data_IF_431292925017
#
_entry.id   IF_431292925017
#
_cell.length_a   1.000
_cell.length_b   1.000
_cell.length_c   1.000
_cell.angle_alpha   90.00
_cell.angle_beta   90.00
_cell.angle_gamma   90.00
#
_symmetry.space_group_name_H-M   'P 1'
#
loop_
_entity.id
_entity.type
_entity.pdbx_description
1 polymer ?
#
# COMPACT_ATOMS: atom_id res chain seq x y z
N UNK A 1 -23.78 -33.56 15.52
CA UNK A 1 -24.24 -32.11 14.38
C UNK A 1 -23.82 -31.09 15.40
N UNK A 2 -23.67 -31.11 16.73
CA UNK A 2 -23.14 -29.94 17.32
C UNK A 2 -21.51 -29.59 16.77
N UNK A 3 -20.70 -30.83 17.04
CA UNK A 3 -19.41 -30.50 16.93
C UNK A 3 -19.23 -30.18 15.25
N UNK A 4 -20.03 -30.38 14.42
CA UNK A 4 -19.37 -29.89 12.92
C UNK A 4 -20.01 -28.57 12.59
N UNK A 5 -20.93 -28.41 13.54
CA UNK A 5 -21.40 -26.61 13.34
C UNK A 5 -20.80 -25.62 14.21
N UNK A 6 -19.66 -26.04 14.99
CA UNK A 6 -18.50 -25.70 15.94
C UNK A 6 -17.49 -25.19 14.44
N UNK A 7 -17.21 -26.23 13.79
CA UNK A 7 -15.82 -26.34 13.04
C UNK A 7 -16.18 -25.43 11.94
N UNK A 8 -17.29 -25.13 11.13
CA UNK A 8 -17.92 -24.00 10.18
C UNK A 8 -18.18 -23.02 10.56
N UNK A 9 -18.05 -22.40 11.84
CA UNK A 9 -17.88 -21.56 12.68
C UNK A 9 -16.61 -20.88 12.83
N UNK A 10 -15.51 -22.01 13.49
CA UNK A 10 -14.62 -21.58 13.60
C UNK A 10 -13.38 -21.48 12.01
N UNK A 11 -13.90 -21.81 10.98
CA UNK A 11 -13.32 -21.49 9.52
C UNK A 11 -14.39 -20.04 9.14
N UNK A 12 -15.22 -19.81 9.73
CA UNK A 12 -15.77 -18.22 9.35
C UNK A 12 -14.94 -17.23 9.63
N UNK A 13 -14.56 -17.94 10.96
CA UNK A 13 -13.70 -16.65 11.63
C UNK A 13 -12.56 -16.21 11.36
N UNK A 14 -12.11 -17.76 11.23
CA UNK A 14 -10.20 -17.03 10.05
C UNK A 14 -10.43 -16.44 9.19
N UNK A 15 -11.40 -16.99 8.27
CA UNK A 15 -11.09 -15.82 7.60
C UNK A 15 -11.26 -13.83 7.36
N UNK A 16 -12.08 -13.54 8.50
CA UNK A 16 -11.47 -12.18 8.63
C UNK A 16 -10.31 -11.38 9.02
N UNK A 17 -9.18 -12.87 9.73
CA UNK A 17 -8.25 -12.35 10.02
C UNK A 17 -7.09 -12.03 9.01
N UNK A 18 -7.18 -12.90 7.94
CA UNK A 18 -6.36 -12.24 6.56
C UNK A 18 -6.53 -11.39 5.79
N UNK A 19 -7.46 -10.40 6.24
CA UNK A 19 -7.60 -9.03 5.46
C UNK A 19 -5.71 -8.24 5.24
N UNK A 20 -6.20 -7.85 4.06
CA UNK A 20 -4.80 -6.96 3.94
C UNK A 20 -4.80 -5.82 5.04
N UNK A 21 -4.32 -5.09 5.10
CA UNK A 21 -4.41 -3.46 6.38
C UNK A 21 -4.58 -2.80 4.99
N UNK A 22 -5.47 -1.76 4.89
CA UNK A 22 -4.95 -0.88 3.74
C UNK A 22 -4.76 0.67 4.44
N UNK A 23 -4.25 1.69 3.73
CA UNK A 23 -2.86 2.43 4.11
C UNK A 23 -3.47 3.76 2.78
N UNK A 24 -4.00 4.71 3.43
CA UNK A 24 -4.00 5.93 2.33
C UNK A 24 -2.93 6.79 2.84
N UNK A 25 -2.14 7.24 1.56
CA UNK A 25 -1.21 7.81 1.72
C UNK A 25 -1.38 9.10 2.05
N UNK A 26 -0.92 10.03 3.39
CA UNK A 26 -0.80 11.15 3.60
C UNK A 26 -0.36 12.47 2.86
N UNK A 27 -0.35 12.95 2.23
CA UNK A 27 0.48 13.67 1.69
C UNK A 27 1.15 15.15 1.88
N UNK A 28 0.59 15.20 2.99
CA UNK A 28 1.68 16.15 4.54
C UNK A 28 2.75 15.81 5.10
N UNK A 29 3.00 14.01 4.75
CA UNK A 29 3.92 13.58 5.32
C UNK A 29 4.56 12.46 4.01
N UNK A 30 4.69 12.66 3.42
CA UNK A 30 5.15 11.88 2.33
C UNK A 30 5.53 13.08 1.13
N UNK A 31 6.88 12.66 0.09
CA UNK A 31 7.07 12.94 -0.87
C UNK A 31 7.63 12.18 -1.88
N UNK A 32 6.91 12.74 -2.95
CA UNK A 32 7.24 12.13 -4.50
C UNK A 32 8.68 12.65 -5.39
N UNK A 33 9.77 12.57 -4.73
CA UNK A 33 10.92 13.18 -5.59
C UNK A 33 11.69 12.00 -6.58
N UNK A 34 12.50 13.06 -7.42
CA UNK A 34 13.55 12.44 -8.33
C UNK A 34 15.01 13.15 -8.26
N UNK A 35 15.76 12.58 -8.36
CA UNK A 35 17.10 13.42 -8.74
C UNK A 35 18.20 12.49 -9.77
N UNK A 36 18.31 13.33 -10.69
CA UNK A 36 18.84 13.35 -12.32
C UNK A 36 20.38 14.10 -12.14
N UNK A 37 21.41 12.60 -12.28
CA UNK A 37 22.62 13.73 -12.90
C UNK A 37 22.72 14.45 -13.75
N UNK A 38 23.23 15.73 -13.72
CA UNK A 38 23.62 16.85 -14.39
C UNK A 38 24.82 17.13 -14.24
N UNK A 39 25.80 16.45 -15.62
CA UNK A 39 27.34 16.73 -15.45
C UNK A 39 28.32 16.17 -14.30
N UNK A 40 28.73 16.90 -13.30
CA UNK A 40 29.10 17.62 -11.77
C UNK A 40 27.86 17.77 -10.93
N UNK A 41 26.93 18.18 -11.11
CA UNK A 41 25.78 18.52 -9.97
C UNK A 41 24.80 17.35 -9.97
N UNK A 42 23.55 17.46 -9.15
CA UNK A 42 22.89 16.52 -8.98
C UNK A 42 21.03 17.87 -8.97
N UNK A 43 20.35 17.32 -10.07
CA UNK A 43 19.45 18.16 -10.30
C UNK A 43 17.98 17.31 -9.30
N UNK A 44 17.42 18.04 -8.38
CA UNK A 44 16.53 17.56 -7.41
C UNK A 44 15.05 18.16 -8.23
N UNK A 45 14.47 17.16 -8.12
CA UNK A 45 13.09 17.56 -8.05
C UNK A 45 11.82 16.89 -7.48
N UNK A 46 10.74 17.36 -7.51
CA UNK A 46 9.87 17.18 -6.64
C UNK A 46 8.49 16.96 -7.21
N UNK A 47 7.26 16.07 -7.09
CA UNK A 47 5.78 15.65 -7.48
C UNK A 47 5.21 16.45 -6.67
N UNK A 48 4.43 17.83 -6.54
CA UNK A 48 3.39 17.75 -5.43
C UNK A 48 1.94 17.52 -5.43
N UNK A 49 1.43 17.15 -6.68
CA UNK A 49 0.05 16.36 -6.72
C UNK A 49 0.38 14.59 -7.15
N UNK A 50 0.28 14.15 -5.69
CA UNK A 50 0.05 12.57 -5.78
C UNK A 50 -0.91 11.80 -4.76
N UNK A 51 -1.18 10.87 -5.05
CA UNK A 51 -2.15 10.17 -4.14
C UNK A 51 -1.50 8.43 -4.39
N UNK A 52 -2.16 7.96 -3.39
CA UNK A 52 -2.00 6.34 -3.57
C UNK A 52 -2.65 5.66 -2.27
N UNK A 53 -2.63 4.37 -2.56
CA UNK A 53 -3.24 2.98 -1.35
C UNK A 53 -2.09 2.10 -1.37
N UNK A 54 -1.96 1.76 -0.25
CA UNK A 54 -1.16 1.05 0.11
C UNK A 54 -1.85 -0.27 0.37
N UNK A 55 -1.63 -1.59 0.01
CA UNK A 55 -2.51 -2.71 0.79
C UNK A 55 -1.77 -3.79 1.34
N UNK A 56 -1.72 -3.98 2.64
CA UNK A 56 -0.12 -4.55 3.28
C UNK A 56 -0.88 -5.98 3.84
N UNK A 57 -0.46 -7.36 3.41
CA UNK A 57 -0.50 -8.21 3.98
C UNK A 57 0.42 -9.09 4.82
N UNK A 58 0.73 -8.58 6.23
CA UNK A 58 1.44 -9.10 6.97
C UNK A 58 2.18 -10.61 6.98
N UNK A 59 0.48 -11.44 6.81
CA UNK A 59 1.14 -12.65 6.94
C UNK A 59 1.84 -13.34 5.28
N UNK A 60 1.26 -12.75 4.55
CA UNK A 60 1.64 -13.17 3.20
C UNK A 60 2.21 -11.67 2.54
N UNK A 61 3.51 -11.34 2.56
CA UNK A 61 4.16 -10.15 1.82
C UNK A 61 4.13 -10.12 0.26
N UNK A 62 4.39 -11.12 -0.30
CA UNK A 62 4.02 -11.42 -1.35
C UNK A 62 2.95 -11.11 -2.47
N UNK A 63 1.47 -10.55 -1.80
CA UNK A 63 0.36 -10.33 -2.07
C UNK A 63 0.06 -9.23 -1.83
N UNK A 64 1.15 -8.26 -1.19
CA UNK A 64 0.46 -6.74 -1.12
C UNK A 64 0.70 -5.94 -1.92
N UNK A 65 0.35 -5.23 -2.25
CA UNK A 65 0.24 -4.22 -3.50
C UNK A 65 0.30 -2.85 -2.99
N UNK A 66 0.90 -1.89 -4.39
CA UNK A 66 0.98 -0.30 -3.79
C UNK A 66 0.19 -0.05 -5.27
N UNK A 67 -0.86 0.91 -5.20
CA UNK A 67 -1.40 1.89 -6.30
C UNK A 67 -1.30 3.20 -6.11
N UNK A 68 -0.09 3.91 -6.83
CA UNK A 68 0.41 5.41 -6.79
C UNK A 68 0.03 6.31 -8.01
N UNK A 69 -0.55 7.50 -8.17
CA UNK A 69 -0.84 8.53 -9.06
C UNK A 69 -0.17 9.57 -9.04
N UNK A 70 0.94 9.79 -9.89
CA UNK A 70 1.78 11.33 -10.06
C UNK A 70 0.86 12.09 -11.28
N UNK A 71 0.35 13.04 -10.58
CA UNK A 71 0.09 14.31 -11.70
C UNK A 71 1.65 14.75 -12.25
N UNK A 72 1.97 14.83 -13.41
CA UNK A 72 3.02 15.06 -14.02
C UNK A 72 2.00 16.52 -14.77
N UNK A 73 2.36 17.49 -14.30
CA UNK A 73 1.83 18.71 -15.34
C UNK A 73 2.41 18.84 -16.64
N UNK A 74 1.47 19.65 -17.41
CA UNK A 74 1.51 19.66 -18.84
C UNK A 74 2.95 20.80 -18.83
#
# INVERSE_FOLDING_TARGET
>A
MKRLFILTLAVLISAGAFAADSFVIDKNHSEAIFQVRHMVSRVSGRFDDFAGTINVDRANPSVSSVEFTIKAPS
#
